data_IF_871377027359
#
_entry.id   IF_871377027359
#
_cell.length_a   1.000
_cell.length_b   1.000
_cell.length_c   1.000
_cell.angle_alpha   90.00
_cell.angle_beta   90.00
_cell.angle_gamma   90.00
#
_symmetry.space_group_name_H-M   'P 1'
#
loop_
_entity.id
_entity.type
_entity.pdbx_description
1 polymer ?
#
# COMPACT_ATOMS: atom_id res chain seq x y z
N UNK A 1 9.37 -0.80 -4.47
CA UNK A 1 10.37 0.00 -4.53
C UNK A 1 10.26 1.02 -3.45
N UNK A 2 11.32 2.05 -2.51
CA UNK A 2 10.66 2.75 -1.96
C UNK A 2 11.81 3.95 -2.38
N UNK A 3 11.23 5.09 -2.30
CA UNK A 3 12.01 6.31 -2.27
C UNK A 3 12.12 7.10 -1.11
N UNK A 4 13.07 8.10 -0.55
CA UNK A 4 13.49 8.25 0.15
C UNK A 4 12.51 10.05 0.03
N UNK A 5 11.81 10.48 1.01
CA UNK A 5 10.84 11.90 0.42
C UNK A 5 11.68 13.08 1.38
N UNK A 6 12.12 12.50 2.58
CA UNK A 6 12.63 13.31 3.22
C UNK A 6 13.37 12.98 4.96
N UNK A 7 14.20 13.35 5.38
CA UNK A 7 14.79 12.05 6.62
C UNK A 7 15.50 13.53 7.58
N UNK A 8 15.27 13.18 8.73
CA UNK A 8 15.98 13.82 9.70
C UNK A 8 16.78 12.92 10.79
N UNK A 9 17.67 14.15 11.83
CA UNK A 9 18.55 12.83 12.83
C UNK A 9 18.26 13.42 13.96
N UNK A 10 17.09 13.23 14.76
CA UNK A 10 16.43 13.62 15.71
C UNK A 10 17.70 13.64 17.24
N UNK A 11 18.65 12.42 16.81
CA UNK A 11 20.00 12.57 17.71
C UNK A 11 21.05 11.42 17.21
N UNK A 12 22.21 11.65 17.67
CA UNK A 12 23.24 10.63 17.27
C UNK A 12 22.88 9.56 16.48
N UNK A 13 23.51 9.01 15.79
CA UNK A 13 23.24 7.64 15.38
C UNK A 13 21.20 6.84 15.02
N UNK A 14 20.84 8.01 15.21
CA UNK A 14 19.40 7.88 14.85
C UNK A 14 18.96 8.65 13.82
N UNK A 15 18.52 7.67 12.58
CA UNK A 15 17.69 8.52 11.79
C UNK A 15 16.27 8.47 11.51
N UNK A 16 15.34 9.41 11.40
CA UNK A 16 14.01 9.33 10.76
C UNK A 16 13.97 9.45 9.62
N UNK A 17 13.43 8.45 8.99
CA UNK A 17 13.21 8.85 6.66
C UNK A 17 11.55 8.98 7.11
N UNK A 18 11.43 9.46 5.83
CA UNK A 18 9.92 9.20 5.27
C UNK A 18 9.77 8.74 3.99
N UNK A 19 9.30 7.19 3.93
CA UNK A 19 9.80 7.23 2.54
C UNK A 19 8.08 7.17 1.90
N UNK A 20 8.26 6.84 0.64
CA UNK A 20 7.06 7.22 -0.16
C UNK A 20 7.03 5.81 -1.52
N UNK A 21 6.32 4.57 -1.27
CA UNK A 21 6.51 3.58 -2.32
C UNK A 21 5.90 4.00 -3.96
N UNK A 22 7.22 3.06 -4.72
CA UNK A 22 7.21 3.81 -5.89
C UNK A 22 7.03 2.35 -6.87
N UNK A 23 7.68 1.64 -7.92
CA UNK A 23 7.20 0.48 -8.39
C UNK A 23 7.28 -0.25 -7.68
N UNK A 24 7.09 -1.58 -7.87
CA UNK A 24 6.62 -3.29 -7.70
C UNK A 24 8.16 -4.03 -8.53
N UNK A 25 8.24 -4.64 -7.33
CA UNK A 25 9.14 -5.81 -8.05
C UNK A 25 9.18 -6.75 -7.55
N UNK A 26 9.77 -8.19 -8.22
CA UNK A 26 9.90 -9.83 -7.79
C UNK A 26 11.30 -9.78 -7.35
N UNK A 27 11.57 -10.03 -6.08
CA UNK A 27 12.91 -10.28 -5.47
C UNK A 27 13.34 -12.00 -6.24
N UNK A 28 14.55 -11.93 -6.28
CA UNK A 28 14.79 -13.31 -7.70
C UNK A 28 15.64 -13.52 -6.58
N UNK A 29 16.47 -13.25 -6.24
CA UNK A 29 17.92 -13.82 -5.35
C UNK A 29 18.25 -12.90 -4.43
N UNK A 30 18.55 -13.13 -3.40
CA UNK A 30 19.06 -12.59 -1.88
C UNK A 30 20.07 -12.85 -1.38
N UNK A 31 21.28 -12.13 -1.08
CA UNK A 31 22.30 -12.29 -0.14
C UNK A 31 23.21 -11.36 1.27
N UNK A 32 23.24 -12.00 2.10
CA UNK A 32 23.66 -11.13 3.42
C UNK A 32 25.19 -10.49 2.57
N UNK A 33 25.61 -8.85 2.50
CA UNK A 33 26.67 -8.65 2.11
C UNK A 33 27.39 -7.96 3.81
N UNK A 34 28.33 -7.08 3.87
CA UNK A 34 28.90 -6.50 5.06
C UNK A 34 28.23 -6.02 5.74
N UNK A 35 28.05 -6.16 7.29
CA UNK A 35 27.46 -5.92 8.41
C UNK A 35 26.22 -6.40 8.99
N UNK A 36 25.73 -7.39 7.57
CA UNK A 36 23.96 -8.00 7.41
C UNK A 36 23.58 -7.10 6.94
N UNK A 37 23.56 -6.10 5.50
CA UNK A 37 22.33 -5.54 5.06
C UNK A 37 22.39 -7.02 3.75
N UNK A 38 20.81 -6.88 3.86
CA UNK A 38 20.42 -7.87 2.75
C UNK A 38 20.26 -7.15 1.61
N UNK A 39 20.73 -7.99 0.36
CA UNK A 39 20.90 -7.19 -1.21
C UNK A 39 20.99 -8.54 -1.96
N UNK A 40 19.79 -8.09 -3.14
CA UNK A 40 19.24 -8.71 -3.91
C UNK A 40 19.32 -8.42 -5.54
N UNK A 41 18.72 -9.37 -6.25
CA UNK A 41 18.37 -8.76 -7.93
C UNK A 41 16.68 -9.14 -7.57
N UNK A 42 16.65 -8.24 -8.25
CA UNK A 42 15.16 -7.62 -8.69
C UNK A 42 14.66 -7.19 -9.84
N UNK A 43 13.53 -7.75 -10.69
CA UNK A 43 12.97 -7.93 -11.73
C UNK A 43 11.88 -7.01 -11.15
N UNK A 44 11.35 -5.42 -12.61
CA UNK A 44 10.49 -4.88 -11.82
C UNK A 44 8.83 -5.21 -12.40
N UNK A 45 8.00 -4.99 -11.74
CA UNK A 45 6.95 -5.12 -12.30
C UNK A 45 6.15 -4.20 -13.17
N UNK A 46 5.58 -4.08 -13.59
CA UNK A 46 4.76 -2.83 -14.10
C UNK A 46 3.63 -2.36 -13.54
N UNK A 47 3.04 -0.76 -13.48
CA UNK A 47 2.49 -0.29 -13.16
C UNK A 47 1.36 -0.79 -13.72
N UNK A 48 0.05 -0.92 -12.89
CA UNK A 48 -1.25 -0.94 -13.31
C UNK A 48 -1.67 -0.01 -14.05
N UNK A 49 -3.01 -0.55 -15.13
CA UNK A 49 -3.41 0.36 -16.03
C UNK A 49 -4.61 0.98 -15.04
N UNK A 50 -5.09 2.34 -15.60
CA UNK A 50 -5.52 2.69 -14.73
C UNK A 50 -7.21 2.12 -14.88
N UNK A 51 -7.33 1.26 -14.07
CA UNK A 51 -8.93 0.57 -13.94
C UNK A 51 -9.87 1.14 -13.36
N UNK A 52 -10.96 1.27 -13.52
CA UNK A 52 -11.97 1.85 -12.84
C UNK A 52 -12.66 0.82 -12.10
N UNK A 53 -13.43 1.13 -10.83
CA UNK A 53 -13.91 0.44 -10.09
C UNK A 53 -15.33 0.02 -10.43
N UNK A 54 -15.88 -1.50 -10.01
CA UNK A 54 -17.20 -1.50 -10.90
C UNK A 54 -17.92 -1.26 -9.60
N UNK A 55 -19.05 -1.61 -10.13
CA UNK A 55 -20.41 -1.38 -9.21
C UNK A 55 -20.45 -2.16 -8.16
N UNK A 56 -19.97 -3.79 -8.29
CA UNK A 56 -19.95 -4.79 -7.20
C UNK A 56 -19.10 -4.66 -6.32
N UNK A 57 -18.14 -3.56 -7.09
CA UNK A 57 -16.95 -3.28 -5.72
C UNK A 57 -16.75 -2.15 -5.34
N UNK A 58 -17.58 -1.68 -5.21
CA UNK A 58 -18.05 0.23 -4.73
C UNK A 58 -17.55 0.22 -3.11
N UNK A 59 -18.39 -0.72 -2.69
CA UNK A 59 -18.25 -0.84 -1.29
C UNK A 59 -17.00 -0.88 -0.80
N UNK A 60 -16.39 -1.51 -1.38
CA UNK A 60 -14.71 -0.87 -1.06
C UNK A 60 -14.39 -0.28 -0.84
N UNK A 61 -14.35 0.89 -1.94
CA UNK A 61 -14.17 2.34 -2.20
C UNK A 61 -14.52 3.11 -1.59
N UNK A 62 -16.00 3.03 -1.48
CA UNK A 62 -17.13 3.32 -0.63
C UNK A 62 -16.03 3.92 1.18
N UNK A 63 -16.16 2.61 1.71
CA UNK A 63 -15.46 2.40 2.59
C UNK A 63 -14.16 3.20 3.12
N UNK A 64 -13.18 2.44 2.10
CA UNK A 64 -11.70 3.34 2.41
C UNK A 64 -12.45 5.29 2.43
N UNK A 65 -13.28 5.59 1.50
CA UNK A 65 -13.49 7.15 1.35
C UNK A 65 -13.90 7.73 2.65
N UNK A 66 -14.84 6.74 3.39
CA UNK A 66 -15.19 7.18 5.03
C UNK A 66 -14.28 7.00 5.75
N UNK A 67 -13.55 6.69 5.74
CA UNK A 67 -11.67 6.44 6.74
C UNK A 67 -11.27 7.52 6.38
N UNK A 68 -10.75 7.87 5.09
CA UNK A 68 -10.62 9.21 5.02
C UNK A 68 -10.77 10.53 5.24
N UNK A 69 -12.37 10.66 4.95
CA UNK A 69 -12.93 11.75 5.49
C UNK A 69 -13.31 11.77 6.82
N UNK A 70 -13.20 10.63 7.56
CA UNK A 70 -13.00 10.69 9.69
C UNK A 70 -11.70 11.33 10.14
N UNK A 71 -11.15 10.82 9.20
CA UNK A 71 -9.32 10.81 9.88
C UNK A 71 -8.89 12.78 9.40
N UNK A 72 -9.79 13.37 8.10
CA UNK A 72 -10.01 14.97 8.26
C UNK A 72 -10.62 15.65 9.04
N UNK A 73 -11.50 15.02 9.24
CA UNK A 73 -12.89 15.65 10.21
C UNK A 73 -12.08 15.34 11.93
N UNK A 74 -11.15 14.76 12.05
CA UNK A 74 -10.63 14.42 13.01
C UNK A 74 -9.26 15.07 13.20
N UNK A 75 -8.74 16.10 12.25
CA UNK A 75 -8.10 17.10 12.27
C UNK A 75 -6.46 16.34 12.06
N UNK A 76 -6.34 14.86 11.62
CA UNK A 76 -5.40 14.55 11.78
C UNK A 76 -4.30 15.37 10.81
N UNK A 77 -3.03 15.03 11.11
CA UNK A 77 -2.13 16.17 10.46
C UNK A 77 -2.05 15.55 9.06
N UNK A 78 -1.37 16.03 8.15
CA UNK A 78 -1.08 15.39 6.82
C UNK A 78 0.13 14.76 6.72
N UNK A 79 1.09 14.57 7.77
CA UNK A 79 2.36 14.00 8.12
C UNK A 79 2.45 13.23 8.72
N UNK A 80 1.15 13.17 9.61
CA UNK A 80 0.59 11.77 10.27
C UNK A 80 -0.75 10.77 9.59
N UNK A 81 -0.91 11.35 8.64
CA UNK A 81 -1.77 11.09 7.62
C UNK A 81 -1.64 9.45 7.55
N UNK A 82 -2.53 8.53 7.64
CA UNK A 82 -2.05 6.83 6.96
C UNK A 82 -2.04 7.15 5.15
N UNK A 83 -2.42 7.65 4.88
CA UNK A 83 -2.82 7.62 3.28
C UNK A 83 -2.85 9.28 2.42
N UNK A 84 -1.75 9.21 1.89
CA UNK A 84 -1.23 10.64 1.20
C UNK A 84 -2.52 10.67 -0.09
N UNK A 85 -2.30 11.96 -0.83
CA UNK A 85 -3.37 12.24 -1.73
C UNK A 85 -2.24 12.73 -2.68
N UNK A 86 -2.92 12.16 -4.11
CA UNK A 86 -4.80 11.87 -4.76
C UNK A 86 -4.99 11.15 -4.13
N UNK A 87 -5.91 10.83 -3.68
CA UNK A 87 -7.46 9.78 -3.24
C UNK A 87 -7.49 9.55 -4.50
N UNK A 88 -6.86 8.01 -5.15
CA UNK A 88 -8.09 8.25 -6.57
C UNK A 88 -9.16 6.33 -5.99
N UNK A 89 -9.87 6.88 -5.13
CA UNK A 89 -10.96 6.19 -4.98
C UNK A 89 -12.25 5.40 -5.83
N UNK A 90 -11.72 5.91 -7.28
CA UNK A 90 -12.14 5.76 -8.55
C UNK A 90 -11.38 4.54 -9.34
N UNK A 91 -10.15 4.14 -8.65
CA UNK A 91 -9.13 3.07 -9.03
C UNK A 91 -8.80 1.90 -8.48
N UNK A 92 -9.12 0.94 -9.07
CA UNK A 92 -8.88 -0.29 -8.90
C UNK A 92 -8.22 -0.62 -7.52
N UNK A 93 -6.54 -0.23 -8.58
CA UNK A 93 -5.21 -0.72 -7.43
C UNK A 93 -4.75 0.19 -6.74
N UNK A 94 -5.28 1.49 -7.14
CA UNK A 94 -5.28 2.12 -6.08
C UNK A 94 -5.78 1.72 -4.51
N UNK A 95 -7.51 1.35 -4.84
CA UNK A 95 -7.99 1.22 -3.46
C UNK A 95 -7.69 0.02 -2.82
N UNK A 96 -7.15 -1.01 -3.85
CA UNK A 96 -6.83 -2.46 -3.29
C UNK A 96 -5.45 -2.10 -2.56
N UNK A 97 -4.45 -1.64 -2.76
CA UNK A 97 -3.27 -0.88 -2.30
C UNK A 97 -3.38 -0.87 -0.78
N UNK A 98 -4.78 0.84 -0.75
CA UNK A 98 -4.24 1.61 0.02
C UNK A 98 -5.15 0.34 1.29
N UNK A 99 -6.33 -0.35 1.34
CA UNK A 99 -6.60 -1.63 2.25
C UNK A 99 -5.42 -2.65 2.16
N UNK A 100 -4.64 -3.15 1.26
CA UNK A 100 -3.95 -3.82 1.90
C UNK A 100 -2.28 -3.26 2.71
N UNK A 101 -2.39 -1.77 2.85
CA UNK A 101 -1.59 -1.15 3.74
C UNK A 101 -2.27 -1.02 4.90
N UNK A 102 -3.40 -0.27 4.95
CA UNK A 102 -4.76 -0.89 6.33
C UNK A 102 -4.75 -2.14 7.08
N UNK A 103 -4.93 -3.16 6.54
CA UNK A 103 -5.53 -4.43 6.59
C UNK A 103 -4.16 -4.58 7.70
N UNK A 104 -4.30 -5.75 8.64
CA UNK A 104 -3.70 -6.55 9.74
C UNK A 104 -3.37 -7.93 9.18
N UNK A 105 -2.64 -7.63 7.93
CA UNK A 105 -2.55 -9.36 7.28
C UNK A 105 -1.54 -9.79 7.11
N UNK A 106 -1.34 -11.02 7.59
CA UNK A 106 0.20 -12.03 7.59
C UNK A 106 1.15 -11.11 6.34
N UNK A 107 2.14 -11.28 6.64
CA UNK A 107 3.45 -10.48 5.58
C UNK A 107 3.28 -11.14 4.36
N UNK A 108 3.05 -12.52 4.13
CA UNK A 108 3.31 -13.25 3.18
C UNK A 108 1.77 -12.86 2.30
N UNK A 109 0.55 -12.74 2.75
CA UNK A 109 -0.49 -12.28 2.47
C UNK A 109 -0.34 -10.82 1.54
N UNK A 110 0.06 -9.91 2.18
CA UNK A 110 0.33 -8.61 1.93
C UNK A 110 1.16 -9.08 0.50
N UNK A 111 2.61 -10.08 0.40
CA UNK A 111 3.34 -9.94 -0.51
C UNK A 111 2.61 -10.77 -1.69
N UNK A 112 1.67 -11.26 -1.59
CA UNK A 112 1.01 -11.99 -2.59
C UNK A 112 -0.04 -11.29 -3.29
N UNK A 113 -0.66 -10.67 -2.30
CA UNK A 113 -1.60 -9.57 -2.84
C UNK A 113 -1.21 -8.34 -3.52
N UNK A 114 0.12 -7.92 -2.99
CA UNK A 114 0.83 -7.05 -4.09
C UNK A 114 1.62 -7.63 -5.53
N UNK A 115 1.49 -8.71 -5.25
CA UNK A 115 2.21 -10.05 -6.59
C UNK A 115 0.82 -9.67 -7.53
N UNK A 116 -0.25 -9.50 -7.54
CA UNK A 116 -1.27 -9.22 -8.31
C UNK A 116 -1.27 -8.43 -9.20
N UNK A 117 -1.32 -8.49 -10.39
CA UNK A 117 -1.01 -7.68 -11.41
C UNK A 117 -2.02 -7.20 -12.19
N UNK A 118 -3.48 -8.04 -11.99
CA UNK A 118 -5.19 -8.05 -12.35
C UNK A 118 -5.44 -6.87 -11.49
N UNK A 119 -5.77 -5.87 -11.15
CA UNK A 119 -6.63 -4.72 -10.43
C UNK A 119 -7.36 -5.19 -10.08
N UNK A 120 -8.68 -5.38 -11.08
CA UNK A 120 -9.89 -5.80 -10.35
C UNK A 120 -9.91 -7.08 -9.41
N UNK A 121 -9.05 -8.26 -9.90
CA UNK A 121 -8.61 -9.38 -9.43
C UNK A 121 -8.03 -8.92 -7.56
N UNK A 122 -7.32 -7.98 -7.80
CA UNK A 122 -6.68 -7.69 -6.28
C UNK A 122 -7.21 -6.70 -5.49
N UNK A 123 -8.48 -6.24 -6.27
CA UNK A 123 -9.55 -5.63 -5.56
C UNK A 123 -10.92 -6.14 -4.91
N UNK A 124 -10.89 -7.24 -5.98
CA UNK A 124 -11.79 -8.57 -5.27
C UNK A 124 -11.50 -9.62 -4.13
N UNK A 125 -10.30 -9.59 -4.29
CA UNK A 125 -9.67 -10.43 -3.51
C UNK A 125 -9.91 -9.98 -1.44
N UNK A 126 -9.45 -8.24 -2.15
CA UNK A 126 -9.33 -7.32 -0.78
C UNK A 126 -11.22 -7.13 -0.15
N UNK A 127 -11.89 -7.09 -1.38
CA UNK A 127 -13.49 -7.49 -0.49
C UNK A 127 -13.85 -8.45 -0.16
N UNK A 128 -13.60 -9.70 -0.76
CA UNK A 128 -13.75 -10.89 0.48
C UNK A 128 -12.94 -10.98 1.83
N UNK A 129 -11.58 -10.30 1.93
CA UNK A 129 -11.16 -9.95 3.11
C UNK A 129 -12.21 -9.21 3.80
N UNK A 130 -12.96 -8.06 3.36
CA UNK A 130 -13.35 -7.15 3.95
C UNK A 130 -14.84 -7.43 4.42
N UNK A 131 -15.19 -8.72 4.01
CA UNK A 131 -16.71 -9.06 3.86
C UNK A 131 -16.63 -10.20 5.45
N UNK A 132 -14.87 -10.68 5.37
CA UNK A 132 -14.59 -11.49 6.39
C UNK A 132 -14.51 -10.87 7.43
N UNK A 133 -14.00 -10.06 7.31
CA UNK A 133 -14.04 -9.11 8.65
C UNK A 133 -14.84 -7.89 9.15
N UNK A 134 -16.07 -8.44 8.35
CA UNK A 134 -17.43 -7.20 9.06
C UNK A 134 -17.30 -6.41 8.34
N UNK A 135 -15.89 -5.69 7.43
CA UNK A 135 -16.08 -4.23 7.24
C UNK A 135 -16.93 -3.67 5.61
N UNK A 136 -16.98 -4.90 4.84
CA UNK A 136 -18.01 -4.58 3.79
C UNK A 136 -19.39 -4.57 3.56
#
# INVERSE_FOLDING_TARGET
>A
MARIASWDAPMPALLQVRCIGTSRFRLLSSEVAKYGLWMGQTEPIADDPPTPVPASMQASADALGRLVAQWQQDGVPADRMPLAPPYRLDDCGWVADRWCELLPLPPDDKARLLGLTDPEARLAAIQDLLRGQGLA
#
